data_IF_687096973237
#
_entry.id   IF_687096973237
#
_cell.length_a   1.000
_cell.length_b   1.000
_cell.length_c   1.000
_cell.angle_alpha   90.00
_cell.angle_beta   90.00
_cell.angle_gamma   90.00
#
_symmetry.space_group_name_H-M   'P 1'
#
loop_
_entity.id
_entity.type
_entity.pdbx_description
1 polymer ?
#
# COMPACT_ATOMS: atom_id res chain seq x y z
N UNK A 1 54.16 9.27 -42.51
CA UNK A 1 53.62 8.30 -41.42
C UNK A 1 53.02 9.39 -39.86
N UNK A 2 53.33 10.25 -39.54
CA UNK A 2 52.67 10.75 -38.49
C UNK A 2 51.03 11.55 -38.69
N UNK A 3 51.30 12.26 -39.81
CA UNK A 3 49.68 12.75 -40.32
C UNK A 3 48.57 12.00 -40.26
N UNK A 4 48.97 10.41 -40.55
CA UNK A 4 47.84 9.56 -40.89
C UNK A 4 47.54 8.96 -39.37
N UNK A 5 48.56 8.98 -38.38
CA UNK A 5 47.83 8.57 -37.14
C UNK A 5 46.87 9.73 -36.36
N UNK A 6 47.18 10.82 -36.92
CA UNK A 6 46.78 11.93 -36.31
C UNK A 6 45.24 12.03 -36.65
N UNK A 7 44.97 11.82 -37.87
CA UNK A 7 43.91 11.58 -38.83
C UNK A 7 42.74 10.57 -38.22
N UNK A 8 43.63 9.22 -38.20
CA UNK A 8 42.55 8.12 -36.90
C UNK A 8 42.37 8.52 -35.82
N UNK A 9 43.37 9.14 -34.95
CA UNK A 9 42.46 9.53 -33.55
C UNK A 9 41.53 10.81 -33.48
N UNK A 10 41.60 11.73 -34.79
CA UNK A 10 40.52 12.43 -34.46
C UNK A 10 39.34 11.74 -35.30
N UNK A 11 39.41 10.80 -35.90
CA UNK A 11 38.14 10.22 -36.61
C UNK A 11 37.90 8.77 -35.37
N UNK A 12 38.34 8.50 -34.63
CA UNK A 12 38.12 7.95 -33.38
C UNK A 12 38.02 8.55 -32.32
N UNK A 13 38.19 9.93 -31.84
CA UNK A 13 37.31 10.73 -30.94
C UNK A 13 36.41 11.44 -31.34
N UNK A 14 35.91 11.11 -32.86
CA UNK A 14 34.53 12.00 -33.10
C UNK A 14 33.08 10.50 -33.08
N UNK A 15 33.55 9.69 -32.99
CA UNK A 15 32.55 8.05 -33.13
C UNK A 15 32.52 8.16 -31.12
N UNK A 16 33.30 8.95 -30.18
CA UNK A 16 33.11 8.81 -28.89
C UNK A 16 32.55 10.03 -28.19
N UNK A 17 31.71 10.85 -29.40
CA UNK A 17 30.41 11.83 -28.58
C UNK A 17 29.14 10.82 -29.00
N UNK A 18 29.05 9.61 -28.54
CA UNK A 18 27.73 9.65 -28.12
C UNK A 18 27.21 10.38 -26.79
N UNK A 19 26.55 11.35 -27.21
CA UNK A 19 25.20 12.14 -26.72
C UNK A 19 25.14 11.24 -25.09
N UNK A 20 25.77 11.56 -24.30
CA UNK A 20 25.45 10.38 -22.66
C UNK A 20 24.12 10.84 -22.23
N UNK A 21 23.43 11.83 -22.16
CA UNK A 21 21.95 12.37 -21.78
C UNK A 21 21.19 12.92 -23.05
N UNK A 22 20.58 12.12 -23.42
CA UNK A 22 19.71 12.20 -24.20
C UNK A 22 18.55 12.87 -23.63
N UNK A 23 18.64 13.99 -23.85
CA UNK A 23 17.18 14.48 -23.14
C UNK A 23 15.95 14.16 -23.16
N UNK A 24 15.79 12.99 -24.51
CA UNK A 24 14.52 12.29 -24.74
C UNK A 24 14.41 10.99 -24.20
N UNK A 25 15.53 10.45 -23.53
CA UNK A 25 15.63 9.82 -22.09
C UNK A 25 14.60 10.11 -20.89
N UNK A 26 14.78 11.78 -20.49
CA UNK A 26 13.84 11.89 -19.68
C UNK A 26 12.48 12.89 -19.48
N UNK A 27 12.06 12.68 -21.33
CA UNK A 27 10.41 12.90 -21.28
C UNK A 27 9.68 11.32 -20.66
N UNK A 28 9.10 11.41 -20.19
CA UNK A 28 8.06 10.31 -19.78
C UNK A 28 7.93 10.18 -21.02
N UNK A 29 7.82 9.34 -21.89
CA UNK A 29 6.47 8.83 -22.91
C UNK A 29 5.64 8.10 -22.55
N UNK A 30 4.44 9.26 -22.07
CA UNK A 30 3.40 8.54 -21.68
C UNK A 30 2.50 7.75 -22.56
N UNK A 31 2.70 7.96 -23.93
CA UNK A 31 2.28 6.94 -24.98
C UNK A 31 3.01 5.29 -24.38
N UNK A 32 4.27 5.19 -24.47
CA UNK A 32 4.22 3.77 -24.30
C UNK A 32 4.03 3.44 -23.06
N UNK A 33 4.32 4.24 -21.90
CA UNK A 33 3.24 3.76 -20.33
C UNK A 33 2.27 3.29 -21.01
N UNK A 34 1.46 4.18 -21.33
CA UNK A 34 -0.14 3.21 -21.56
C UNK A 34 0.04 2.13 -22.14
N UNK A 35 1.21 1.46 -23.21
CA UNK A 35 1.00 0.68 -23.79
C UNK A 35 1.97 -0.89 -22.86
N UNK A 36 2.77 -0.63 -21.75
CA UNK A 36 2.96 -1.44 -20.94
C UNK A 36 1.46 -1.92 -19.96
N UNK A 37 1.43 -2.94 -20.20
CA UNK A 37 0.54 -3.93 -20.09
C UNK A 37 0.58 -3.77 -18.23
N UNK A 38 1.59 -3.69 -17.75
CA UNK A 38 1.95 -3.75 -16.00
C UNK A 38 2.80 -2.31 -15.81
N UNK A 39 2.12 -1.24 -15.55
CA UNK A 39 3.56 -0.73 -15.51
C UNK A 39 3.84 -0.21 -13.78
N UNK A 40 3.15 -0.68 -12.99
CA UNK A 40 3.39 -0.39 -11.52
C UNK A 40 4.04 -2.13 -10.71
N UNK A 41 4.50 -1.85 -10.05
CA UNK A 41 4.99 -3.22 -9.29
C UNK A 41 4.43 -3.79 -8.30
N UNK A 42 3.12 -2.90 -7.82
CA UNK A 42 1.95 -3.48 -7.17
C UNK A 42 0.88 -3.79 -8.16
N UNK A 43 0.25 -5.01 -7.93
CA UNK A 43 -0.71 -5.26 -9.23
C UNK A 43 -1.99 -4.88 -8.93
N UNK A 44 -2.35 -4.05 -7.66
CA UNK A 44 -3.90 -3.59 -7.27
C UNK A 44 -3.72 -2.45 -8.15
N UNK A 45 -2.89 -1.36 -8.42
CA UNK A 45 -2.49 -0.38 -9.08
C UNK A 45 -2.51 -0.85 -10.28
N UNK A 46 -2.35 -1.78 -10.72
CA UNK A 46 -2.06 -2.21 -12.07
C UNK A 46 -3.60 -2.35 -12.68
N UNK A 47 -4.56 -3.09 -11.87
CA UNK A 47 -6.08 -3.19 -12.16
C UNK A 47 -6.89 -1.94 -12.18
N UNK A 48 -6.27 -1.10 -10.82
CA UNK A 48 -6.85 0.47 -10.79
C UNK A 48 -6.34 1.01 -12.48
N UNK A 49 -5.40 1.05 -12.57
CA UNK A 49 -4.54 1.42 -14.08
C UNK A 49 -5.53 1.15 -15.49
N UNK A 50 -5.13 -0.51 -15.21
CA UNK A 50 -5.93 -0.93 -16.68
C UNK A 50 -7.74 -0.38 -16.80
N UNK A 51 -8.57 -0.15 -15.48
CA UNK A 51 -9.59 0.42 -15.91
C UNK A 51 -10.01 1.53 -16.14
N UNK A 52 -9.09 2.29 -15.30
CA UNK A 52 -9.03 3.87 -15.69
C UNK A 52 -8.79 4.42 -16.81
N UNK A 53 -7.95 3.85 -17.57
CA UNK A 53 -7.33 3.61 -19.17
C UNK A 53 -8.71 3.83 -20.34
N UNK A 54 -9.90 2.61 -19.49
CA UNK A 54 -10.95 2.48 -20.00
C UNK A 54 -11.58 4.18 -20.02
N UNK A 55 -11.63 4.18 -18.54
CA UNK A 55 -12.99 5.06 -18.42
C UNK A 55 -12.51 6.75 -18.56
N UNK A 56 -11.03 6.53 -18.46
CA UNK A 56 -10.79 8.27 -18.43
C UNK A 56 -10.44 8.99 -19.49
N UNK A 57 -10.41 10.39 -19.97
CA UNK A 57 -9.73 11.19 -20.92
C UNK A 57 -8.37 11.52 -20.92
N UNK A 58 -7.74 11.28 -21.83
CA UNK A 58 -6.18 10.92 -22.03
C UNK A 58 -5.30 12.19 -20.84
N UNK A 59 -6.04 13.75 -20.62
CA UNK A 59 -5.71 14.62 -19.57
C UNK A 59 -5.48 14.08 -18.08
N UNK A 60 -6.88 13.50 -17.92
CA UNK A 60 -6.87 12.75 -16.21
C UNK A 60 -5.94 11.58 -16.46
N UNK A 61 -5.93 10.83 -17.33
CA UNK A 61 -5.10 9.94 -17.53
C UNK A 61 -3.49 9.78 -16.85
N UNK A 62 -2.90 11.12 -17.56
CA UNK A 62 -1.56 11.27 -16.82
C UNK A 62 -1.18 11.38 -15.83
N UNK A 63 -2.54 12.49 -14.98
CA UNK A 63 -2.30 13.07 -13.13
C UNK A 63 -2.31 11.64 -12.82
N UNK A 64 -3.82 11.07 -12.85
CA UNK A 64 -3.45 9.79 -12.31
C UNK A 64 -2.03 8.86 -12.31
N UNK A 65 -1.55 9.11 -13.33
CA UNK A 65 -0.38 8.16 -13.57
C UNK A 65 0.39 8.54 -12.62
N UNK A 66 0.93 9.57 -12.59
CA UNK A 66 2.02 10.38 -11.47
C UNK A 66 1.54 10.09 -10.23
N UNK A 67 -0.36 10.56 -10.05
CA UNK A 67 -0.58 9.92 -8.08
C UNK A 67 -0.14 9.13 -8.27
N UNK A 68 -0.57 7.61 -8.64
CA UNK A 68 0.01 5.95 -8.74
C UNK A 68 1.25 5.95 -8.69
N UNK A 69 1.73 6.41 -9.36
CA UNK A 69 3.57 6.11 -9.32
C UNK A 69 3.92 6.60 -8.06
N UNK A 70 3.39 7.44 -7.64
CA UNK A 70 3.63 8.16 -6.17
C UNK A 70 3.06 7.03 -4.77
N UNK A 71 1.91 6.32 -5.15
CA UNK A 71 1.65 5.93 -4.78
C UNK A 71 2.04 4.45 -4.25
N UNK A 72 2.70 3.85 -5.64
CA UNK A 72 3.50 2.37 -5.63
C UNK A 72 4.93 2.49 -4.99
N UNK A 73 5.68 3.62 -4.62
CA UNK A 73 7.20 4.55 -3.82
C UNK A 73 6.66 4.37 -2.40
N UNK A 74 5.26 4.70 -2.21
CA UNK A 74 4.48 4.72 -0.83
C UNK A 74 4.96 3.41 -0.40
N UNK A 75 3.68 2.40 -0.94
CA UNK A 75 3.64 1.24 -0.78
C UNK A 75 4.68 0.25 -0.74
N UNK A 76 5.82 0.56 -1.42
CA UNK A 76 6.71 -0.46 -1.39
C UNK A 76 8.15 0.32 -0.31
N UNK A 77 7.84 1.69 -0.05
CA UNK A 77 8.42 2.08 1.27
C UNK A 77 8.22 1.81 2.78
N UNK A 78 6.51 1.22 2.86
CA UNK A 78 6.04 0.61 4.12
C UNK A 78 6.32 -0.70 4.18
N UNK A 79 5.76 -1.38 2.60
CA UNK A 79 6.51 -2.59 2.77
C UNK A 79 7.94 -3.16 3.37
N UNK A 80 8.63 -2.39 2.91
CA UNK A 80 10.09 -2.20 3.69
C UNK A 80 10.20 -1.84 4.86
N UNK A 81 9.38 -0.62 5.02
CA UNK A 81 9.63 -0.60 6.97
C UNK A 81 8.63 -1.66 7.76
N UNK A 82 7.82 -2.12 7.38
CA UNK A 82 6.91 -3.03 8.06
C UNK A 82 8.03 -4.65 7.87
N UNK A 83 8.72 -5.31 6.95
CA UNK A 83 9.77 -5.81 7.46
C UNK A 83 10.91 -5.41 8.23
N UNK A 84 11.31 -4.32 8.58
CA UNK A 84 12.18 -3.83 9.07
C UNK A 84 11.47 -3.76 10.52
N UNK A 85 9.98 -4.17 10.99
CA UNK A 85 9.48 -3.93 12.49
C UNK A 85 9.13 -2.54 12.80
N UNK A 86 9.97 -1.58 12.35
CA UNK A 86 9.84 -0.46 12.70
C UNK A 86 7.91 0.47 12.52
N UNK A 87 7.17 -0.27 12.15
CA UNK A 87 5.64 0.26 12.21
C UNK A 87 4.94 -0.07 12.98
N UNK A 88 5.09 -0.31 14.31
CA UNK A 88 4.23 -1.23 15.37
C UNK A 88 2.68 -0.29 15.42
N UNK A 89 2.69 1.36 15.16
CA UNK A 89 1.37 1.64 15.31
C UNK A 89 0.51 1.76 14.14
N UNK A 90 1.05 1.48 12.76
CA UNK A 90 0.75 1.81 11.70
C UNK A 90 0.04 2.84 11.09
N UNK A 91 0.76 3.90 11.80
CA UNK A 91 0.10 5.18 11.48
C UNK A 91 0.69 5.46 9.93
N UNK A 92 1.37 4.87 9.72
CA UNK A 92 1.79 5.03 8.04
C UNK A 92 1.54 4.41 6.98
N UNK A 93 0.96 2.97 7.64
CA UNK A 93 -0.40 2.10 6.84
C UNK A 93 -1.71 3.21 6.52
N UNK A 94 -2.14 3.77 7.68
CA UNK A 94 -3.03 4.80 7.73
C UNK A 94 -2.96 6.18 6.70
N UNK A 95 -1.93 6.33 6.48
CA UNK A 95 -1.80 8.03 5.57
C UNK A 95 -1.33 7.11 4.27
N UNK A 96 -0.95 6.19 4.09
CA UNK A 96 -0.57 5.44 3.01
C UNK A 96 -2.08 4.89 2.13
N UNK A 97 -3.12 4.70 2.90
CA UNK A 97 -4.33 4.18 2.85
C UNK A 97 -5.15 5.43 2.10
N UNK A 98 -5.26 6.57 3.26
CA UNK A 98 -5.78 7.58 3.12
C UNK A 98 -5.68 8.70 1.79
N UNK A 99 -4.11 8.70 1.81
CA UNK A 99 -3.87 9.27 0.32
C UNK A 99 -3.98 8.28 -1.17
N UNK A 100 -4.12 6.93 -0.84
CA UNK A 100 -5.17 5.56 -1.97
C UNK A 100 -6.42 6.26 -2.31
N UNK A 101 -7.20 6.20 -0.87
CA UNK A 101 -8.23 6.64 -1.11
C UNK A 101 -8.89 8.21 -1.98
N UNK A 102 -8.12 8.88 -1.50
CA UNK A 102 -8.32 10.44 -1.90
C UNK A 102 -8.01 10.46 -3.18
N UNK A 103 -6.85 9.67 -4.23
CA UNK A 103 -6.44 9.65 -5.29
C UNK A 103 -7.75 8.77 -6.22
N UNK A 104 -8.37 7.72 -5.14
CA UNK A 104 -10.00 7.06 -5.72
C UNK A 104 -10.62 8.08 -6.17
N UNK A 105 -11.13 9.04 -4.86
CA UNK A 105 -12.24 9.87 -4.72
C UNK A 105 -11.94 11.16 -5.95
N UNK A 106 -10.79 11.79 -5.94
CA UNK A 106 -10.01 12.57 -7.07
C UNK A 106 -10.45 12.00 -8.04
N UNK A 107 -10.67 10.91 -8.85
CA UNK A 107 -10.88 10.37 -10.30
C UNK A 107 -11.90 10.04 -10.21
N UNK A 108 -13.07 9.57 -8.81
CA UNK A 108 -14.35 8.76 -9.39
C UNK A 108 -14.26 7.55 -9.35
N UNK A 109 -12.87 6.83 -9.24
CA UNK A 109 -12.69 5.29 -9.57
C UNK A 109 -12.98 4.15 -7.87
N UNK A 110 -13.48 4.86 -7.08
CA UNK A 110 -14.14 3.97 -5.43
C UNK A 110 -14.95 2.86 -6.40
N UNK A 111 -15.71 3.05 -6.72
CA UNK A 111 -16.87 2.02 -6.66
C UNK A 111 -15.92 0.90 -7.90
N UNK A 112 -15.40 0.95 -8.71
CA UNK A 112 -14.54 0.41 -9.41
C UNK A 112 -13.39 -0.34 -8.55
N UNK A 113 -13.05 0.02 -7.81
CA UNK A 113 -11.65 -0.79 -6.69
C UNK A 113 -12.57 -1.32 -5.87
N UNK A 114 -14.01 -1.53 -5.16
CA UNK A 114 -14.72 -1.70 -4.11
C UNK A 114 -15.13 -3.17 -4.79
N UNK A 115 -15.30 -2.73 -6.26
CA UNK A 115 -15.99 -4.27 -7.13
C UNK A 115 -14.60 -4.72 -7.33
N UNK A 116 -13.14 -4.29 -7.52
CA UNK A 116 -12.17 -5.58 -7.62
C UNK A 116 -11.71 -6.28 -6.68
N UNK A 117 -11.92 -5.32 -5.41
CA UNK A 117 -11.60 -5.84 -4.46
C UNK A 117 -12.83 -6.84 -3.26
N UNK A 118 -13.88 -7.00 -3.30
CA UNK A 118 -14.85 -7.64 -4.01
C UNK A 118 -14.97 -9.03 -4.84
N UNK A 119 -14.17 -8.73 -6.15
CA UNK A 119 -13.84 -10.13 -6.84
C UNK A 119 -12.53 -10.65 -6.55
N UNK A 120 -11.74 -9.67 -6.18
CA UNK A 120 -10.53 -10.44 -5.99
C UNK A 120 -10.39 -11.13 -4.59
N UNK A 121 -10.92 -10.64 -3.51
CA UNK A 121 -11.54 -11.58 -2.18
C UNK A 121 -12.20 -13.09 -2.67
N UNK A 122 -12.81 -13.08 -3.84
CA UNK A 122 -13.25 -14.51 -4.38
C UNK A 122 -12.29 -14.93 -4.72
N UNK A 123 -10.85 -14.83 -5.28
CA UNK A 123 -9.97 -15.45 -6.19
C UNK A 123 -8.88 -15.83 -5.40
N UNK A 124 -8.14 -15.44 -4.05
CA UNK A 124 -7.69 -15.66 -3.68
C UNK A 124 -7.37 -16.80 -2.52
N UNK A 125 -6.45 -17.83 -2.33
CA UNK A 125 -6.56 -18.58 -1.29
C UNK A 125 -6.51 -17.82 0.08
N UNK A 126 -7.03 -18.29 1.38
CA UNK A 126 -6.99 -17.89 2.27
C UNK A 126 -5.84 -17.06 2.82
N UNK A 127 -4.63 -17.22 2.51
CA UNK A 127 -3.21 -16.67 3.19
C UNK A 127 -3.05 -14.96 3.26
N UNK A 128 -3.92 -14.16 2.73
CA UNK A 128 -3.40 -12.90 2.69
C UNK A 128 -4.33 -11.97 3.24
N UNK A 129 -5.69 -12.49 3.96
CA UNK A 129 -7.03 -12.33 4.55
C UNK A 129 -5.79 -11.31 6.04
N UNK A 130 -5.37 -10.52 6.00
CA UNK A 130 -4.62 -10.24 7.22
C UNK A 130 -5.29 -8.73 7.22
N UNK A 131 -5.61 -8.02 5.67
CA UNK A 131 -6.32 -6.30 5.83
C UNK A 131 -7.22 -6.30 5.97
N UNK A 132 -8.82 -7.12 5.65
CA UNK A 132 -10.42 -7.38 5.94
C UNK A 132 -10.32 -7.36 7.31
N UNK A 133 -9.56 -8.27 8.21
CA UNK A 133 -9.84 -7.86 10.11
C UNK A 133 -10.18 -6.70 10.38
N UNK A 134 -10.19 -5.83 9.44
CA UNK A 134 -10.45 -3.96 9.67
C UNK A 134 -11.95 -4.07 9.54
N UNK A 135 -12.73 -4.96 9.01
CA UNK A 135 -13.88 -4.58 9.33
C UNK A 135 -14.79 -5.66 10.20
N UNK A 136 -14.29 -6.42 10.50
CA UNK A 136 -14.93 -7.50 11.69
C UNK A 136 -14.11 -7.07 12.83
N UNK A 137 -13.64 -6.37 12.99
CA UNK A 137 -12.92 -6.18 14.64
C UNK A 137 -14.09 -6.34 15.74
N UNK A 138 -14.30 -7.55 15.99
CA UNK A 138 -14.82 -7.96 17.29
C UNK A 138 -14.67 -7.36 18.56
N UNK A 139 -13.50 -7.36 18.79
CA UNK A 139 -12.57 -6.54 20.26
C UNK A 139 -11.59 -5.28 19.21
N UNK A 140 -11.91 -3.95 20.33
CA UNK A 140 -10.97 -2.67 20.04
C UNK A 140 -9.44 -3.35 20.00
N UNK A 141 -8.96 -4.49 20.92
CA UNK A 141 -7.73 -4.54 20.48
C UNK A 141 -7.10 -5.66 19.62
N UNK A 142 -6.18 -5.37 18.60
CA UNK A 142 -5.92 -5.71 17.35
C UNK A 142 -5.41 -7.75 17.53
N UNK A 143 -4.90 -8.05 18.87
CA UNK A 143 -4.42 -8.97 19.03
C UNK A 143 -5.31 -9.94 19.68
N UNK A 144 -6.45 -9.48 20.68
CA UNK A 144 -7.61 -10.70 20.93
C UNK A 144 -8.69 -10.58 19.57
N UNK A 145 -8.86 -9.76 18.36
CA UNK A 145 -8.73 -9.91 17.10
C UNK A 145 -8.19 -11.15 16.19
N UNK A 146 -6.75 -11.18 16.61
CA UNK A 146 -5.72 -12.17 15.80
C UNK A 146 -6.28 -13.67 16.48
N UNK A 147 -6.41 -13.75 17.72
CA UNK A 147 -7.06 -15.05 18.38
C UNK A 147 -7.79 -15.41 18.38
N UNK A 148 -8.74 -14.32 18.27
CA UNK A 148 -10.52 -14.93 17.68
C UNK A 148 -10.61 -15.45 16.70
N UNK A 149 -9.69 -15.19 15.48
CA UNK A 149 -9.59 -15.59 14.10
C UNK A 149 -8.67 -16.95 13.90
N UNK A 150 -7.43 -17.29 15.20
CA UNK A 150 -7.45 -18.51 14.97
C UNK A 150 -7.79 -19.77 16.03
N UNK A 151 -9.19 -18.89 16.50
CA UNK A 151 -10.18 -19.95 16.87
C UNK A 151 -11.16 -20.39 16.55
N UNK A 152 -11.46 -19.42 15.58
CA UNK A 152 -12.53 -20.10 14.48
C UNK A 152 -12.20 -21.02 13.51
N UNK A 153 -10.54 -20.86 13.39
CA UNK A 153 -9.95 -21.44 12.35
C UNK A 153 -9.61 -23.07 12.79
N UNK A 154 -9.90 -23.15 14.32
CA UNK A 154 -9.12 -24.52 15.01
C UNK A 154 -10.20 -25.46 15.21
N UNK A 155 -11.58 -24.76 14.49
CA UNK A 155 -12.54 -26.02 14.67
C UNK A 155 -13.15 -26.08 16.43
N UNK A 156 -13.05 -25.34 16.78
CA UNK A 156 -13.98 -25.47 18.21
C UNK A 156 -15.31 -25.02 18.11
N UNK A 157 -16.39 -26.34 19.03
CA UNK A 157 -17.57 -26.31 19.23
C UNK A 157 -17.89 -24.56 19.65
N UNK A 158 -19.42 -24.31 19.45
CA UNK A 158 -19.99 -23.32 18.96
C UNK A 158 -19.99 -22.55 20.60
N UNK A 159 -20.20 -23.84 22.10
CA UNK A 159 -20.25 -23.13 23.54
C UNK A 159 -18.88 -22.72 23.74
N UNK A 160 -17.74 -23.69 22.89
CA UNK A 160 -16.45 -23.36 23.64
C UNK A 160 -16.08 -21.80 22.98
N UNK A 161 -16.51 -21.42 22.12
CA UNK A 161 -16.18 -20.25 21.04
C UNK A 161 -17.18 -19.35 21.76
N UNK A 162 -18.43 -19.51 22.34
CA UNK A 162 -18.88 -18.30 23.36
C UNK A 162 -18.47 -18.14 24.27
N UNK A 163 -17.65 -19.03 25.14
CA UNK A 163 -17.25 -18.72 26.78
C UNK A 163 -15.84 -17.79 25.94
N UNK A 164 -14.67 -18.51 24.93
CA UNK A 164 -14.00 -17.86 24.89
C UNK A 164 -13.80 -16.44 24.64
N UNK A 165 -15.27 -16.16 23.56
CA UNK A 165 -15.36 -14.50 23.30
C UNK A 165 -15.74 -13.81 24.97
N UNK A 166 -16.56 -14.36 25.70
CA UNK A 166 -16.91 -13.77 26.89
C UNK A 166 -15.62 -13.49 27.77
N UNK A 167 -14.73 -14.71 27.73
CA UNK A 167 -13.57 -14.20 28.10
C UNK A 167 -12.35 -13.00 27.88
N UNK A 168 -12.82 -13.00 26.35
CA UNK A 168 -12.10 -12.11 25.73
C UNK A 168 -12.36 -10.63 25.44
N UNK A 169 -13.93 -10.32 26.12
CA UNK A 169 -14.65 -9.49 26.00
C UNK A 169 -14.25 -9.02 27.78
N UNK A 170 -14.05 -9.62 28.69
CA UNK A 170 -13.51 -9.38 30.19
C UNK A 170 -12.34 -9.17 29.98
N UNK A 171 -11.46 -9.54 29.19
CA UNK A 171 -9.69 -8.82 29.66
C UNK A 171 -9.88 -7.39 28.69
N UNK A 172 -10.32 -7.62 27.23
CA UNK A 172 -10.61 -5.99 26.85
C UNK A 172 -11.63 -5.17 27.85
N UNK A 173 -12.10 -5.85 28.82
CA UNK A 173 -12.82 -4.53 29.80
C UNK A 173 -11.93 -4.10 31.07
N UNK A 174 -10.56 -5.15 31.88
CA UNK A 174 -9.60 -4.78 32.37
C UNK A 174 -8.55 -3.93 31.53
N UNK A 175 -8.02 -4.22 30.60
CA UNK A 175 -7.08 -3.40 30.04
C UNK A 175 -7.50 -1.54 29.91
N UNK A 176 -9.47 -1.68 29.46
CA UNK A 176 -9.86 -0.36 29.12
C UNK A 176 -10.25 -0.23 30.86
N UNK A 177 -10.38 -0.37 31.52
CA UNK A 177 -9.95 -0.04 33.32
C UNK A 177 -8.72 0.46 33.73
N UNK A 178 -7.69 -0.50 33.00
CA UNK A 178 -6.20 -0.30 33.55
C UNK A 178 -5.78 1.37 32.85
N UNK A 179 -6.14 1.25 31.68
CA UNK A 179 -5.84 2.53 31.02
C UNK A 179 -6.63 3.85 31.33
N UNK A 180 -7.76 3.70 31.54
CA UNK A 180 -8.65 4.81 32.85
C UNK A 180 -7.92 4.82 33.40
N UNK A 181 -7.58 4.19 34.65
CA UNK A 181 -6.34 4.43 35.83
C UNK A 181 -5.15 5.30 35.26
N UNK A 182 -4.22 4.71 34.69
CA UNK A 182 -3.19 5.54 34.30
C UNK A 182 -3.30 6.64 33.93
N UNK A 183 -4.32 6.80 33.03
CA UNK A 183 -4.75 7.93 32.58
C UNK A 183 -5.59 9.20 33.39
N UNK A 184 -5.75 8.52 34.55
CA UNK A 184 -6.49 9.75 35.77
C UNK A 184 -5.27 9.97 36.62
N UNK A 185 -4.05 9.05 36.94
CA UNK A 185 -3.08 9.53 37.63
C UNK A 185 -2.21 10.51 36.73
N UNK A 186 -2.28 10.39 35.68
CA UNK A 186 -1.53 11.20 34.63
C UNK A 186 -2.16 12.65 34.66
N UNK A 187 -3.34 12.73 34.77
CA UNK A 187 -4.21 13.47 34.64
C UNK A 187 -3.92 14.54 35.88
N UNK A 188 -4.07 13.99 37.35
CA UNK A 188 -3.54 14.40 38.43
C UNK A 188 -2.17 15.00 38.64
N UNK A 189 -1.14 14.44 38.42
CA UNK A 189 0.11 15.01 37.89
C UNK A 189 0.12 16.56 37.43
N UNK A 190 -0.36 16.24 36.25
CA UNK A 190 -0.63 17.82 36.01
C UNK A 190 -1.32 18.76 36.52
N UNK A 191 -1.76 18.88 37.53
CA UNK A 191 -3.13 19.66 37.98
C UNK A 191 -2.33 20.02 39.49
N UNK A 192 -1.23 19.59 39.90
CA UNK A 192 -0.42 20.18 41.07
C UNK A 192 1.08 20.69 40.72
#
# INVERSE_FOLDING_TARGET
MILMRIVFILIFCSFCYCNKYSEKMNSLDYQKLISVENPFRMQKLNLVWGKAVKKLPAEKLKSLFTDLKFQDKEELSLKKRKAEGLDKEGLKEGLVLASFKAILEKYNLQEEFKALQDAALLQKPQAEVLGDAFMKSVFKDKKLNKLWLKAEQQGFSDDELKTLKEEFQHHQNKIDQYYQMINQLHSKDSDE
#
